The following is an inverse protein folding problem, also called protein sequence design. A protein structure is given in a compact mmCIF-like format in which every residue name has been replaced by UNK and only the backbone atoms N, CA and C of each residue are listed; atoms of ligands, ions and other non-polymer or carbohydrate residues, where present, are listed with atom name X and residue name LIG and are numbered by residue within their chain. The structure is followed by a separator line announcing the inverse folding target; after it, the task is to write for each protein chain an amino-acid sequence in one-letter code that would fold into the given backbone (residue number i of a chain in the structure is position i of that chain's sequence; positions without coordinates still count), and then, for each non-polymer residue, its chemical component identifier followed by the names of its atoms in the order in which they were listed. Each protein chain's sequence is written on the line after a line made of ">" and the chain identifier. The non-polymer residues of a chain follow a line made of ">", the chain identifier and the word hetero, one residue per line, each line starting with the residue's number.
data_IF_082333481580
#
_entry.id   IF_082333481580
#
_cell.length_a   1.000
_cell.length_b   1.000
_cell.length_c   1.000
_cell.angle_alpha   90.00
_cell.angle_beta   90.00
_cell.angle_gamma   90.00
#
_symmetry.space_group_name_H-M   'P 1'
#
loop_
_entity.id
_entity.type
_entity.pdbx_description
1 polymer ?
#
# COMPACT_ATOMS: atom_id res chain seq x y z
N UNK A 1 4.40 29.88 4.77
CA UNK A 1 4.48 28.72 4.18
C UNK A 1 3.36 27.94 3.91
N UNK A 2 3.15 26.93 3.28
CA UNK A 2 2.47 26.12 2.71
C UNK A 2 2.01 24.87 4.28
N UNK A 3 1.58 24.38 4.44
CA UNK A 3 0.86 23.59 5.09
C UNK A 3 1.93 22.04 5.10
N UNK A 4 3.02 21.62 5.29
CA UNK A 4 4.14 20.31 4.96
C UNK A 4 3.03 18.96 5.34
N UNK A 5 1.69 18.75 6.11
CA UNK A 5 0.98 17.98 5.99
C UNK A 5 -0.28 17.70 5.06
N UNK A 6 -0.41 16.67 4.48
CA UNK A 6 -1.31 16.65 3.19
C UNK A 6 -3.00 15.58 3.67
N UNK A 7 -4.26 16.35 3.46
CA UNK A 7 -5.29 14.89 3.49
C UNK A 7 -5.12 14.43 2.31
N UNK A 8 -4.30 15.09 1.15
CA UNK A 8 -4.61 14.68 -0.51
C UNK A 8 -4.42 13.00 -0.62
N UNK A 9 -5.04 12.43 -1.06
CA UNK A 9 -4.89 11.03 -1.31
C UNK A 9 -4.12 11.13 -3.20
N UNK A 10 -2.80 10.41 -2.73
CA UNK A 10 -2.06 9.77 -4.12
C UNK A 10 -1.06 10.69 -4.11
N UNK A 11 -0.60 12.08 -2.94
CA UNK A 11 0.10 12.82 -2.95
C UNK A 11 1.04 12.41 -1.87
N UNK A 12 2.40 12.03 -1.68
CA UNK A 12 3.62 12.71 -1.06
C UNK A 12 3.55 14.09 -0.05
N UNK A 13 3.39 13.87 1.18
CA UNK A 13 3.64 14.83 1.91
C UNK A 13 4.70 15.59 1.62
N UNK A 14 5.20 17.04 1.94
CA UNK A 14 6.33 17.44 2.45
C UNK A 14 7.26 16.65 3.89
N UNK A 15 5.94 16.56 4.60
CA UNK A 15 6.34 15.99 5.78
C UNK A 15 5.81 14.79 6.15
N UNK A 16 6.55 13.73 5.76
CA UNK A 16 6.47 12.15 6.23
C UNK A 16 8.09 11.69 6.89
N UNK A 17 7.34 10.23 7.41
CA UNK A 17 8.38 9.56 8.41
C UNK A 17 8.32 8.61 6.96
N UNK A 18 9.92 8.36 6.58
CA UNK A 18 10.38 7.01 5.66
C UNK A 18 10.35 6.14 6.19
N UNK A 19 10.13 5.01 5.59
CA UNK A 19 9.64 3.68 6.42
C UNK A 19 11.45 2.84 6.30
N UNK A 20 12.39 3.63 5.86
CA UNK A 20 13.76 2.94 5.16
C UNK A 20 14.01 1.67 6.24
N UNK A 21 13.75 1.08 6.62
CA UNK A 21 14.03 -0.36 7.10
C UNK A 21 13.29 -1.15 6.46
N UNK A 22 11.77 -0.95 5.86
CA UNK A 22 11.17 -1.81 5.50
C UNK A 22 11.15 -1.77 3.82
N UNK A 23 11.38 -0.66 2.97
CA UNK A 23 11.26 -0.34 1.96
C UNK A 23 12.93 -0.45 1.03
N UNK A 24 13.63 -0.28 2.16
CA UNK A 24 15.13 -0.45 2.16
C UNK A 24 15.83 -2.04 1.54
N UNK A 25 14.80 -2.94 2.48
CA UNK A 25 14.92 -4.33 1.69
C UNK A 25 14.37 -4.28 0.20
N UNK A 26 13.73 -3.91 -0.60
CA UNK A 26 13.50 -3.75 -1.56
C UNK A 26 14.43 -3.24 -2.20
N UNK A 27 14.94 -1.86 -1.90
CA UNK A 27 15.81 -0.96 -2.80
C UNK A 27 17.42 -1.92 -2.75
N UNK A 28 17.56 -2.24 -1.49
CA UNK A 28 18.34 -3.37 -1.79
C UNK A 28 19.07 -4.65 -2.01
N UNK A 29 17.78 -5.43 -2.32
CA UNK A 29 17.89 -6.66 -3.16
C UNK A 29 17.50 -6.22 -4.73
N UNK A 30 16.61 -5.31 -4.99
CA UNK A 30 16.92 -4.77 -6.28
C UNK A 30 17.99 -4.17 -6.99
N UNK A 31 18.91 -3.48 -6.14
CA UNK A 31 20.13 -2.90 -6.35
C UNK A 31 21.43 -4.36 -6.88
N UNK A 32 20.79 -5.38 -6.08
CA UNK A 32 22.16 -6.73 -6.38
C UNK A 32 21.94 -6.68 -7.64
N UNK A 33 23.49 -7.39 -8.38
CA UNK A 33 23.62 -7.49 -9.86
C UNK A 33 22.95 -9.22 -9.85
N UNK A 34 22.73 -9.87 -9.19
CA UNK A 34 21.89 -11.01 -8.68
C UNK A 34 20.52 -11.46 -7.89
N UNK A 35 20.32 -10.53 -8.38
CA UNK A 35 18.90 -10.09 -7.02
C UNK A 35 17.82 -11.36 -6.76
N UNK A 36 17.75 -11.98 -5.29
CA UNK A 36 17.18 -12.53 -5.27
C UNK A 36 15.68 -12.78 -5.29
N UNK A 37 14.75 -11.94 -5.36
CA UNK A 37 13.28 -11.51 -5.68
C UNK A 37 13.35 -10.39 -7.02
N UNK A 38 12.61 -10.30 -7.67
CA UNK A 38 11.93 -9.26 -8.72
C UNK A 38 11.22 -8.84 -8.45
N UNK A 39 10.49 -9.39 -7.74
CA UNK A 39 8.85 -9.09 -7.18
C UNK A 39 8.67 -8.85 -5.44
N UNK A 40 8.10 -7.69 -5.28
CA UNK A 40 7.99 -7.60 -3.91
C UNK A 40 6.47 -7.12 -3.58
N UNK A 41 5.64 -7.76 -2.82
CA UNK A 41 4.05 -7.03 -2.47
C UNK A 41 3.72 -6.07 -1.54
N UNK A 42 3.76 -4.83 -1.44
CA UNK A 42 3.08 -4.36 -0.10
C UNK A 42 2.11 -4.49 0.25
N UNK A 43 1.84 -4.44 1.77
CA UNK A 43 0.48 -4.96 2.43
C UNK A 43 0.14 -3.94 3.28
N UNK A 44 -1.04 -3.42 3.81
CA UNK A 44 -1.14 -2.62 4.67
C UNK A 44 -2.66 -2.00 4.89
N UNK A 45 -3.22 -1.33 5.76
CA UNK A 45 -4.66 -1.18 6.30
C UNK A 45 -4.73 -0.12 5.35
N UNK A 46 -5.88 0.48 5.12
CA UNK A 46 -6.11 2.01 3.61
C UNK A 46 -5.37 2.98 5.23
N UNK A 47 -4.65 4.05 4.52
CA UNK A 47 -4.21 5.04 5.12
C UNK A 47 -2.78 4.93 6.05
N UNK A 48 -2.41 3.87 5.77
CA UNK A 48 -0.89 3.04 6.18
C UNK A 48 0.36 3.61 5.73
N UNK A 49 0.05 4.32 5.03
CA UNK A 49 0.95 5.10 3.43
C UNK A 49 1.92 3.96 2.57
N UNK A 50 0.60 3.37 1.80
CA UNK A 50 0.89 2.05 0.87
C UNK A 50 1.53 2.69 -0.21
N UNK A 51 0.69 4.28 -0.92
CA UNK A 51 1.49 4.96 -1.87
C UNK A 51 2.60 5.79 -1.59
N UNK A 52 2.96 6.48 -0.53
CA UNK A 52 3.98 7.18 -0.31
C UNK A 52 5.15 6.44 0.05
N UNK A 53 4.90 4.79 0.41
CA UNK A 53 5.85 3.61 0.22
C UNK A 53 6.71 3.48 -1.27
N UNK A 54 5.64 3.28 -2.39
CA UNK A 54 5.64 3.59 -3.18
C UNK A 54 6.47 4.31 -4.17
N UNK A 55 6.23 5.82 -3.67
CA UNK A 55 6.17 7.13 -4.53
C UNK A 55 7.76 6.88 -4.00
N UNK A 56 8.40 6.87 -2.80
CA UNK A 56 10.03 6.76 -2.60
C UNK A 56 11.22 5.46 -2.69
N UNK A 57 10.17 4.11 -3.47
CA UNK A 57 11.12 3.83 -4.65
C UNK A 57 10.89 3.63 -5.67
N UNK A 58 9.88 4.77 -6.44
CA UNK A 58 9.68 5.34 -7.17
C UNK A 58 11.25 6.27 -7.45
N UNK A 59 10.63 6.97 -6.63
CA UNK A 59 11.88 8.43 -6.65
C UNK A 59 13.60 7.58 -6.37
N UNK A 60 13.62 6.73 -5.83
CA UNK A 60 14.85 6.71 -5.67
C UNK A 60 15.55 5.88 -7.08
N UNK A 61 14.64 5.11 -7.90
CA UNK A 61 15.01 4.62 -8.83
C UNK A 61 15.08 5.81 -10.41
N UNK A 62 13.78 6.72 -10.06
CA UNK A 62 13.75 7.45 -11.47
C UNK A 62 15.09 8.59 -11.30
N UNK A 63 15.96 8.61 -10.02
CA UNK A 63 17.16 9.05 -9.83
C UNK A 63 18.32 8.68 -11.06
N UNK A 64 18.43 7.35 -11.18
CA UNK A 64 19.23 6.76 -11.84
C UNK A 64 18.67 6.72 -13.24
N UNK A 65 19.65 6.83 -14.44
CA UNK A 65 19.46 6.58 -15.76
C UNK A 65 19.15 5.20 -16.63
N UNK A 66 19.83 4.44 -15.51
CA UNK A 66 19.88 2.82 -15.57
C UNK A 66 18.50 2.39 -15.37
N UNK A 67 17.41 2.90 -14.73
CA UNK A 67 16.10 2.61 -14.55
C UNK A 67 15.13 3.38 -15.48
N UNK A 68 14.14 2.15 -15.52
CA UNK A 68 12.61 3.13 -16.20
C UNK A 68 11.65 2.45 -15.53
N UNK A 69 11.04 3.55 -14.68
CA UNK A 69 9.83 3.62 -13.37
C UNK A 69 8.66 3.93 -14.38
N UNK A 70 7.51 2.52 -14.61
CA UNK A 70 6.08 2.50 -14.79
C UNK A 70 5.14 2.35 -13.82
N UNK A 71 4.53 3.49 -13.88
CA UNK A 71 3.37 3.39 -12.47
C UNK A 71 1.81 3.07 -13.44
N UNK A 72 1.31 1.92 -13.23
CA UNK A 72 0.64 0.91 -13.94
C UNK A 72 -1.09 1.34 -12.90
N UNK A 73 -1.86 1.56 -13.62
CA UNK A 73 -3.17 1.24 -13.04
C UNK A 73 -3.73 0.09 -13.12
N UNK A 74 -4.35 -0.75 -11.73
CA UNK A 74 -4.63 -2.21 -11.68
C UNK A 74 -6.05 -2.17 -12.94
N UNK A 75 -6.76 -1.36 -12.92
CA UNK A 75 -8.10 -1.14 -13.10
C UNK A 75 -8.06 -0.89 -14.33
N UNK A 76 -6.86 -0.92 -15.13
CA UNK A 76 -7.11 -0.87 -16.80
C UNK A 76 -5.63 -2.13 -17.58
N UNK A 77 -5.70 -2.37 -18.93
CA UNK A 77 -4.89 -2.75 -19.52
C UNK A 77 -3.69 -2.88 -18.81
N UNK A 78 -2.71 -3.32 -18.04
CA UNK A 78 -1.56 -3.42 -17.20
C UNK A 78 -0.71 -3.34 -18.77
N UNK A 79 -0.53 -4.40 -19.36
CA UNK A 79 0.15 -4.82 -21.18
C UNK A 79 0.19 -3.44 -21.75
N UNK A 80 -0.89 -3.33 -22.34
CA UNK A 80 -1.24 -2.06 -23.03
C UNK A 80 -0.72 -0.38 -22.04
N UNK A 81 -0.73 -0.14 -21.06
CA UNK A 81 -0.48 0.86 -20.75
C UNK A 81 1.10 0.99 -20.28
N UNK A 82 1.74 -0.06 -19.97
CA UNK A 82 3.24 -0.41 -20.15
C UNK A 82 3.74 -0.05 -21.08
N UNK A 83 3.33 -0.50 -22.44
CA UNK A 83 3.52 -0.44 -24.01
C UNK A 83 3.78 1.27 -24.12
N UNK A 84 2.51 1.91 -23.78
CA UNK A 84 2.31 3.26 -23.69
C UNK A 84 3.12 3.94 -23.51
N UNK A 85 3.59 3.80 -22.29
CA UNK A 85 4.37 4.75 -20.94
C UNK A 85 5.65 4.85 -21.75
N UNK A 86 5.78 3.42 -22.17
CA UNK A 86 7.27 3.17 -22.59
C UNK A 86 7.61 3.56 -23.98
N UNK A 87 6.32 4.17 -25.03
CA UNK A 87 6.71 4.30 -26.13
C UNK A 87 6.54 5.97 -25.78
N UNK A 88 6.08 6.75 -24.79
CA UNK A 88 5.75 8.26 -24.61
C UNK A 88 7.46 8.72 -23.97
N UNK A 89 8.34 7.55 -23.19
CA UNK A 89 9.25 8.17 -22.38
C UNK A 89 10.62 7.56 -23.75
N UNK A 90 10.62 7.02 -24.42
CA UNK A 90 11.47 6.44 -25.72
C UNK A 90 11.18 7.79 -26.44
N UNK A 91 9.92 8.87 -26.83
CA UNK A 91 10.07 9.93 -27.64
C UNK A 91 10.61 11.64 -26.98
N UNK A 92 10.47 10.64 -25.44
CA UNK A 92 11.59 12.20 -24.81
C UNK A 92 12.48 11.77 -24.66
N UNK A 93 13.21 10.93 -24.57
CA UNK A 93 14.57 10.33 -23.91
C UNK A 93 15.66 10.14 -25.31
N UNK A 94 15.21 10.23 -26.38
CA UNK A 94 16.27 9.96 -27.52
C UNK A 94 16.49 8.58 -27.32
N UNK A 95 15.66 7.48 -26.88
CA UNK A 95 15.64 6.46 -26.81
C UNK A 95 15.04 5.44 -28.00
N UNK A 96 16.19 5.48 -29.39
CA UNK A 96 15.35 4.86 -30.59
C UNK A 96 15.56 3.39 -29.97
N UNK A 97 13.73 3.05 -29.90
CA UNK A 97 13.40 1.73 -29.89
C UNK A 97 13.04 1.09 -30.97
N UNK A 98 13.34 1.91 -32.21
CA UNK A 98 13.24 1.28 -33.81
C UNK A 98 11.75 1.09 -33.62
N UNK A 99 10.60 1.99 -33.15
CA UNK A 99 9.49 1.73 -33.13
C UNK A 99 8.82 2.90 -34.35
N UNK A 100 8.43 2.12 -35.23
CA UNK A 100 7.86 2.77 -35.89
C UNK A 100 6.35 3.34 -35.91
N UNK A 101 6.19 4.16 -35.15
CA UNK A 101 5.07 4.94 -34.57
C UNK A 101 3.87 5.33 -35.46
N UNK A 102 3.96 5.12 -36.83
CA UNK A 102 3.00 5.33 -37.30
C UNK A 102 2.20 4.49 -37.32
N UNK A 103 2.36 2.87 -37.32
CA UNK A 103 1.46 1.99 -37.47
C UNK A 103 0.72 1.30 -36.35
N UNK A 104 0.88 1.61 -35.01
CA UNK A 104 0.24 0.99 -33.83
C UNK A 104 -0.57 1.68 -32.97
N UNK A 105 -0.17 2.67 -32.86
CA UNK A 105 -1.41 3.28 -32.02
C UNK A 105 -2.75 3.86 -32.48
N UNK A 106 -2.65 4.21 -33.44
CA UNK A 106 -4.09 4.55 -34.46
C UNK A 106 -4.62 3.04 -34.64
N UNK A 107 -4.55 2.29 -34.53
CA UNK A 107 -4.69 0.38 -35.06
C UNK A 107 -5.60 -0.10 -33.74
N UNK A 108 -4.49 0.13 -32.57
CA UNK A 108 -4.96 -0.68 -31.32
C UNK A 108 -6.40 -0.35 -31.25
N UNK A 109 -6.91 0.71 -31.71
CA UNK A 109 -8.17 1.01 -31.39
C UNK A 109 -9.15 0.36 -31.59
N UNK A 110 -9.41 -0.24 -33.16
CA UNK A 110 -10.55 -1.27 -33.79
C UNK A 110 -10.53 -2.84 -33.82
N UNK A 111 -9.63 -3.51 -33.36
CA UNK A 111 -10.27 -5.57 -33.74
C UNK A 111 -9.67 -5.66 -32.43
N UNK A 112 -10.42 -6.43 -31.57
CA UNK A 112 -11.11 -6.74 -30.36
C UNK A 112 -10.79 -8.18 -29.95
N UNK A 113 -10.03 -9.03 -31.13
CA UNK A 113 -9.85 -10.72 -31.24
C UNK A 113 -8.47 -10.54 -31.56
N UNK A 114 -7.54 -9.58 -31.71
CA UNK A 114 -6.15 -9.92 -31.80
C UNK A 114 -5.17 -9.14 -31.21
N UNK A 115 -5.75 -8.14 -30.34
CA UNK A 115 -5.10 -6.94 -29.76
C UNK A 115 -4.15 -7.40 -28.42
N UNK A 116 -4.53 -8.42 -27.96
CA UNK A 116 -3.61 -8.98 -26.51
C UNK A 116 -2.51 -9.56 -26.93
N UNK A 117 -3.05 -10.62 -27.90
CA UNK A 117 -0.90 -10.90 -28.31
C UNK A 117 -0.37 -9.96 -29.12
N UNK A 118 -0.42 -9.41 -30.09
CA UNK A 118 0.13 -8.06 -29.84
C UNK A 118 0.45 -7.18 -29.25
N UNK A 119 -0.31 -6.59 -28.22
CA UNK A 119 0.82 -6.10 -26.92
C UNK A 119 1.72 -6.36 -26.08
N UNK A 120 1.20 -7.95 -26.06
CA UNK A 120 2.72 -8.47 -25.36
C UNK A 120 3.14 -8.74 -26.08
N UNK A 121 3.31 -9.02 -27.87
CA UNK A 121 4.97 -8.81 -28.52
C UNK A 121 5.75 -7.73 -29.01
N UNK A 122 4.85 -6.64 -28.87
CA UNK A 122 5.33 -5.67 -28.71
C UNK A 122 5.79 -5.17 -27.40
N UNK A 123 5.69 -5.38 -26.11
CA UNK A 123 6.32 -5.21 -24.73
C UNK A 123 7.46 -5.94 -24.52
N UNK A 124 7.27 -7.10 -25.10
CA UNK A 124 8.34 -8.38 -25.11
C UNK A 124 9.52 -7.78 -26.30
N UNK A 125 9.35 -7.15 -27.44
CA UNK A 125 10.26 -6.56 -27.94
C UNK A 125 10.76 -4.94 -27.77
N UNK A 126 10.05 -4.41 -26.93
CA UNK A 126 10.18 -3.55 -25.94
C UNK A 126 11.61 -3.32 -25.23
N UNK A 127 11.17 -4.92 -24.58
CA UNK A 127 12.29 -5.21 -23.01
C UNK A 127 13.37 -5.68 -23.56
N UNK A 128 13.26 -6.59 -24.60
CA UNK A 128 14.47 -7.20 -25.46
C UNK A 128 15.56 -5.64 -26.08
N UNK A 129 14.86 -4.61 -26.45
CA UNK A 129 15.79 -3.53 -26.75
C UNK A 129 16.16 -3.08 -25.77
N UNK A 130 15.50 -2.70 -24.40
CA UNK A 130 15.88 -2.30 -23.27
C UNK A 130 16.89 -2.90 -22.34
N UNK A 131 16.99 -4.56 -22.63
CA UNK A 131 17.60 -5.14 -22.03
C UNK A 131 19.25 -5.22 -23.05
N UNK A 132 19.32 -5.03 -24.00
CA UNK A 132 20.34 -4.58 -25.11
C UNK A 132 21.15 -3.36 -24.87
N UNK A 133 20.41 -2.50 -24.36
CA UNK A 133 20.53 -0.96 -23.98
C UNK A 133 21.35 -0.96 -22.30
N UNK A 134 21.07 -2.24 -21.75
CA UNK A 134 21.11 -1.99 -20.06
C UNK A 134 20.68 -1.00 -19.19
N UNK A 135 19.41 -1.37 -19.52
CA UNK A 135 18.29 -0.43 -19.11
C UNK A 135 17.65 -1.78 -18.16
N UNK A 136 16.96 -1.25 -16.77
CA UNK A 136 16.47 -1.69 -16.53
C UNK A 136 14.57 -1.11 -16.45
N UNK A 137 13.61 -1.91 -15.98
CA UNK A 137 12.56 -1.50 -15.88
C UNK A 137 11.61 -1.92 -14.64
N UNK A 138 11.35 -1.04 -13.78
CA UNK A 138 10.45 -1.28 -12.72
C UNK A 138 8.76 -0.79 -13.02
N UNK A 139 7.90 -2.15 -12.62
CA UNK A 139 6.57 -1.42 -12.67
C UNK A 139 5.94 -1.58 -11.18
N UNK A 140 5.06 -0.37 -10.98
CA UNK A 140 4.44 -0.08 -10.12
C UNK A 140 3.26 -0.33 -9.89
N UNK A 141 2.35 -0.99 -9.19
CA UNK A 141 1.09 -1.04 -9.42
C UNK A 141 0.68 -1.00 -7.87
N UNK A 142 -0.15 0.39 -7.60
CA UNK A 142 -1.01 0.95 -6.44
C UNK A 142 -2.23 0.03 -6.55
N UNK A 143 -3.20 -0.54 -5.36
CA UNK A 143 -4.32 -0.86 -4.70
C UNK A 143 -4.94 -1.66 -5.67
N UNK A 144 -3.50 -2.92 -6.06
CA UNK A 144 -3.85 -4.43 -6.52
C UNK A 144 -5.21 -4.77 -6.18
N UNK A 145 -5.91 -5.23 -7.43
CA UNK A 145 -7.12 -6.27 -7.14
C UNK A 145 -7.37 -7.58 -8.12
N UNK A 146 -7.66 -8.49 -7.48
CA UNK A 146 -7.60 -9.55 -8.14
C UNK A 146 -8.19 -10.10 -9.43
N UNK A 147 -8.25 -8.75 -10.68
CA UNK A 147 -8.88 -8.66 -11.82
C UNK A 147 -8.25 -9.95 -13.15
N UNK A 148 -9.02 -9.94 -13.79
CA UNK A 148 -8.73 -10.43 -15.22
C UNK A 148 -7.16 -9.24 -15.87
N UNK A 149 -6.86 -8.00 -15.75
CA UNK A 149 -5.76 -7.45 -15.89
C UNK A 149 -4.42 -7.56 -15.45
N UNK A 150 -4.18 -7.78 -14.15
CA UNK A 150 -3.90 -7.99 -12.99
C UNK A 150 -2.79 -9.47 -13.36
N UNK A 151 -4.27 -10.25 -13.51
CA UNK A 151 -4.05 -12.03 -13.70
C UNK A 151 -3.42 -11.73 -15.44
N UNK A 152 -3.66 -11.41 -16.14
CA UNK A 152 -2.99 -11.54 -17.49
C UNK A 152 -1.21 -10.83 -17.64
N UNK A 153 -1.44 -9.46 -16.68
CA UNK A 153 0.16 -9.21 -16.37
C UNK A 153 0.73 -9.85 -15.34
N UNK A 154 0.48 -10.30 -14.23
CA UNK A 154 1.28 -11.21 -13.54
C UNK A 154 2.01 -12.64 -14.46
N UNK A 155 0.89 -12.85 -14.94
CA UNK A 155 1.47 -14.49 -16.21
C UNK A 155 2.66 -13.93 -16.71
N UNK A 156 2.54 -12.98 -17.81
CA UNK A 156 3.77 -12.40 -18.64
C UNK A 156 4.35 -12.05 -18.04
N UNK A 157 4.25 -11.44 -16.74
CA UNK A 157 5.62 -10.93 -15.88
C UNK A 157 6.62 -12.40 -15.65
N UNK A 158 6.19 -13.31 -15.19
CA UNK A 158 6.79 -14.32 -14.68
C UNK A 158 7.29 -15.08 -16.55
N UNK A 159 6.86 -14.94 -17.51
CA UNK A 159 7.66 -15.38 -18.45
C UNK A 159 8.71 -14.29 -19.05
N UNK A 160 8.04 -12.81 -18.78
CA UNK A 160 9.94 -11.82 -18.95
C UNK A 160 11.00 -12.15 -17.59
N UNK A 161 10.58 -12.89 -16.61
CA UNK A 161 11.77 -12.89 -15.39
C UNK A 161 12.30 -14.49 -16.04
N UNK A 162 11.29 -15.68 -16.36
CA UNK A 162 12.39 -16.67 -17.03
C UNK A 162 13.32 -16.71 -18.37
N UNK A 163 12.60 -15.08 -19.43
CA UNK A 163 13.85 -14.77 -20.65
C UNK A 163 14.88 -14.06 -20.17
N UNK A 164 14.71 -13.89 -18.67
CA UNK A 164 15.72 -13.20 -17.82
C UNK A 164 15.83 -11.46 -18.61
N UNK A 165 14.43 -11.27 -18.81
CA UNK A 165 14.41 -9.59 -18.82
C UNK A 165 14.59 -9.26 -17.57
N UNK A 166 15.03 -7.33 -17.39
CA UNK A 166 15.67 -7.11 -16.57
C UNK A 166 14.42 -6.04 -16.00
N UNK A 167 13.56 -6.73 -15.52
CA UNK A 167 12.11 -6.25 -15.47
C UNK A 167 12.27 -6.48 -13.40
N UNK A 168 11.36 -5.52 -12.53
CA UNK A 168 11.23 -5.55 -11.58
C UNK A 168 9.93 -5.35 -11.35
N UNK A 169 9.02 -5.86 -9.89
CA UNK A 169 7.41 -5.52 -9.89
C UNK A 169 7.45 -4.89 -8.31
N UNK A 170 7.18 -4.18 -7.91
CA UNK A 170 6.09 -3.67 -6.89
C UNK A 170 4.61 -3.86 -6.72
N UNK A 171 4.20 -4.11 -6.16
CA UNK A 171 2.77 -4.31 -6.12
C UNK A 171 1.99 -3.85 -4.40
N UNK A 172 1.59 -3.07 -4.28
CA UNK A 172 0.58 -2.61 -3.27
C UNK A 172 -0.92 -2.61 -3.00
N UNK A 173 -1.30 -3.51 -2.20
CA UNK A 173 -2.69 -3.38 -1.84
C UNK A 173 -3.01 -3.80 -0.33
N UNK A 174 -4.54 -3.84 -0.40
CA UNK A 174 -4.86 -4.21 1.04
C UNK A 174 -4.74 -5.88 1.04
N UNK A 175 -4.78 -6.17 2.79
CA UNK A 175 -4.64 -7.50 2.54
C UNK A 175 -4.90 -8.76 1.89
N UNK A 176 -6.21 -8.74 1.78
CA UNK A 176 -7.12 -9.54 1.00
C UNK A 176 -6.94 -9.55 -0.23
N UNK A 177 -6.90 -8.53 -0.66
CA UNK A 177 -6.43 -8.59 -2.54
C UNK A 177 -4.91 -8.73 -2.75
N UNK A 178 -4.00 -8.84 -1.85
CA UNK A 178 -2.34 -9.04 -2.13
C UNK A 178 -2.73 -10.70 -1.57
N UNK A 179 -3.47 -10.96 -1.01
CA UNK A 179 -3.84 -12.77 -0.39
C UNK A 179 -4.75 -13.48 -1.72
N UNK A 180 -5.91 -12.83 -2.29
CA UNK A 180 -5.96 -13.34 -3.16
C UNK A 180 -5.46 -13.82 -4.19
N UNK A 181 -4.83 -12.85 -4.85
CA UNK A 181 -4.08 -12.76 -6.08
C UNK A 181 -2.92 -13.80 -5.50
N UNK A 182 -2.21 -13.88 -4.54
CA UNK A 182 -1.38 -14.97 -4.57
C UNK A 182 -1.93 -16.70 -3.93
N UNK A 183 -3.04 -16.63 -3.83
CA UNK A 183 -3.63 -17.54 -3.92
C UNK A 183 -4.52 -17.84 -5.10
N UNK A 184 -4.38 -16.85 -6.24
CA UNK A 184 -4.89 -17.80 -7.56
C UNK A 184 -3.87 -18.90 -7.75
N UNK A 185 -4.81 -19.49 -8.33
CA UNK A 185 -4.26 -21.47 -9.25
C UNK A 185 -2.98 -20.73 -10.02
N UNK A 186 -3.38 -20.10 -11.25
CA UNK A 186 -2.52 -20.07 -12.37
C UNK A 186 -1.87 -19.16 -12.00
N UNK A 187 -1.52 -18.56 -10.75
CA UNK A 187 -0.38 -17.56 -10.48
C UNK A 187 0.42 -17.83 -9.42
N UNK A 188 0.47 -19.64 -8.80
CA UNK A 188 1.36 -19.79 -7.90
C UNK A 188 2.94 -19.41 -7.93
N UNK A 189 3.71 -18.76 -8.87
CA UNK A 189 4.89 -18.32 -8.57
C UNK A 189 4.54 -17.10 -7.58
N UNK A 190 3.85 -16.24 -7.42
CA UNK A 190 3.50 -15.28 -6.53
C UNK A 190 3.47 -15.73 -4.98
N UNK A 191 2.69 -17.09 -5.03
CA UNK A 191 3.10 -17.63 -3.94
C UNK A 191 4.46 -17.43 -2.70
N UNK A 192 5.36 -17.14 -3.55
CA UNK A 192 6.70 -16.82 -3.05
C UNK A 192 7.57 -15.69 -3.19
N UNK A 193 6.65 -14.85 -3.75
CA UNK A 193 6.95 -13.36 -3.33
C UNK A 193 7.08 -13.07 -2.50
N UNK A 194 8.12 -12.29 -2.19
CA UNK A 194 7.99 -11.87 -0.09
C UNK A 194 6.75 -10.62 -0.06
N UNK A 195 5.72 -10.51 1.65
CA UNK A 195 5.18 -9.51 1.48
C UNK A 195 5.86 -8.71 2.33
N UNK A 196 5.27 -7.26 2.23
CA UNK A 196 6.07 -6.34 3.15
C UNK A 196 4.95 -6.04 3.66
N UNK A 197 4.46 -6.10 5.13
CA UNK A 197 2.96 -5.58 5.91
C UNK A 197 3.89 -3.92 6.16
N UNK A 198 3.20 -2.93 6.18
CA UNK A 198 3.60 -1.71 6.49
C UNK A 198 3.22 -1.40 7.89
N UNK A 199 4.57 -1.58 8.97
CA UNK A 199 3.64 -1.56 10.55
C UNK A 199 3.50 -0.29 10.80
N UNK A 200 3.16 0.43 12.04
CA UNK A 200 2.74 1.49 12.33
C UNK A 200 4.23 2.21 12.81
N UNK A 201 4.35 3.66 12.29
CA UNK A 201 5.24 4.31 12.57
C UNK A 201 5.81 4.92 13.82
N UNK A 202 7.13 5.12 14.19
CA UNK A 202 7.46 5.08 15.33
C UNK A 202 7.39 5.89 15.89
N UNK A 203 6.19 6.13 17.58
CA UNK A 203 6.43 7.13 18.02
C UNK A 203 7.39 8.29 18.12
N UNK A 204 8.86 8.03 18.35
CA UNK A 204 9.70 8.52 19.04
C UNK A 204 9.78 9.56 17.45
N UNK A 205 9.64 8.79 16.36
CA UNK A 205 10.12 9.42 14.97
C UNK A 205 8.46 10.35 14.38
N UNK A 206 7.44 10.38 15.05
CA UNK A 206 6.36 11.00 15.19
C UNK A 206 6.45 12.24 16.07
N UNK A 207 6.91 12.40 17.63
CA UNK A 207 7.68 12.72 17.88
C UNK A 207 8.77 14.08 17.51
N UNK A 208 9.46 13.59 16.99
CA UNK A 208 10.45 13.96 16.19
C UNK A 208 9.67 15.21 15.33
N UNK A 209 9.23 14.37 14.28
CA UNK A 209 8.76 15.32 13.64
C UNK A 209 7.87 16.53 13.70
N UNK A 210 6.96 16.01 14.50
CA UNK A 210 6.11 17.69 15.15
C UNK A 210 6.97 18.36 15.81
N UNK A 211 8.17 18.23 16.32
CA UNK A 211 8.77 18.76 17.41
C UNK A 211 9.54 19.85 16.08
N UNK A 212 9.92 19.16 14.94
CA UNK A 212 10.13 19.71 14.08
C UNK A 212 9.60 21.01 12.98
N UNK A 213 8.43 20.80 13.38
CA UNK A 213 7.46 21.81 12.49
C UNK A 213 7.28 22.39 13.46
N UNK A 214 6.72 22.16 14.47
CA UNK A 214 5.87 22.87 15.09
C UNK A 214 6.45 23.63 16.95
N UNK A 215 6.48 24.55 17.12
CA UNK A 215 6.93 25.14 18.39
C UNK A 215 6.02 24.74 19.43
N UNK A 216 5.99 23.66 19.58
CA UNK A 216 5.63 22.71 21.24
C UNK A 216 6.49 22.52 22.06
N UNK A 217 5.67 22.19 23.10
CA UNK A 217 6.82 21.29 23.82
C UNK A 217 7.07 19.78 23.79
N UNK A 218 7.87 19.10 23.77
CA UNK A 218 8.43 17.44 24.43
C UNK A 218 6.77 17.04 24.99
N UNK A 219 6.57 17.23 25.87
CA UNK A 219 5.13 16.41 26.53
C UNK A 219 4.02 16.54 25.07
N UNK A 220 3.48 18.24 24.89
CA UNK A 220 2.62 17.82 24.13
C UNK A 220 3.09 17.13 22.32
N UNK A 221 3.99 17.04 22.12
CA UNK A 221 4.43 16.36 20.97
C UNK A 221 4.57 15.01 21.20
N UNK A 222 4.55 14.32 22.27
CA UNK A 222 4.76 12.88 22.95
C UNK A 222 2.79 12.51 22.88
N UNK A 223 2.50 13.51 23.16
CA UNK A 223 0.77 12.87 23.51
C UNK A 223 -0.14 13.46 22.37
N UNK A 224 0.72 14.14 21.35
CA UNK A 224 -0.27 13.74 20.34
C UNK A 224 0.28 12.40 19.18
N UNK A 225 1.80 12.53 19.75
CA UNK A 225 2.51 11.28 18.87
C UNK A 225 2.14 9.56 19.40
N UNK A 226 1.64 9.95 20.55
CA UNK A 226 0.67 8.53 21.02
C UNK A 226 -0.47 8.57 20.84
N UNK A 227 -1.57 9.71 20.38
CA UNK A 227 -2.79 9.59 19.68
C UNK A 227 -2.68 9.02 18.51
N UNK A 228 -1.85 9.37 17.67
CA UNK A 228 -1.82 8.68 16.44
C UNK A 228 -1.87 7.24 16.57
N UNK A 229 -1.22 6.29 17.44
CA UNK A 229 -0.85 5.11 17.60
C UNK A 229 -0.24 4.48 16.33
N UNK A 230 0.80 5.72 15.99
CA UNK A 230 2.08 5.25 14.76
C UNK A 230 0.84 4.75 13.27
N UNK A 231 -0.22 5.66 13.54
CA UNK A 231 -0.88 5.04 12.31
C UNK A 231 -0.99 6.48 11.17
N UNK A 232 -0.12 6.33 9.88
CA UNK A 232 0.11 7.30 9.36
C UNK A 232 -0.84 8.48 8.81
N UNK A 233 -2.03 8.09 8.39
CA UNK A 233 -3.01 8.69 8.23
C UNK A 233 -3.25 9.87 9.24
N UNK A 234 -3.68 9.34 10.94
CA UNK A 234 -3.60 10.20 11.81
C UNK A 234 -2.46 11.09 11.77
N UNK A 235 -1.28 10.74 11.79
CA UNK A 235 -0.03 11.74 12.03
C UNK A 235 -0.49 12.87 10.76
N UNK A 236 -0.72 12.50 9.65
CA UNK A 236 -0.75 13.51 8.46
C UNK A 236 -2.21 14.90 9.13
N UNK A 237 -3.16 13.77 9.60
CA UNK A 237 -4.66 14.69 9.41
C UNK A 237 -3.81 15.72 10.89
N UNK A 238 -3.81 15.10 12.23
CA UNK A 238 -3.20 15.81 13.51
C UNK A 238 -2.19 16.49 12.70
N UNK A 239 -1.17 16.23 12.27
CA UNK A 239 -0.37 17.47 12.01
C UNK A 239 -0.68 18.87 10.97
N UNK A 240 -1.38 18.02 10.33
CA UNK A 240 -2.56 19.40 9.36
C UNK A 240 -3.21 20.08 10.03
N UNK A 241 -4.36 19.69 10.82
CA UNK A 241 -5.26 20.26 11.55
C UNK A 241 -4.58 21.32 13.03
N UNK A 242 -3.12 20.91 13.57
CA UNK A 242 -2.32 21.84 14.26
C UNK A 242 -2.00 22.97 13.44
N UNK A 243 -1.83 22.36 12.36
CA UNK A 243 -0.63 23.94 11.82
C UNK A 243 -1.78 25.03 11.01
N UNK A 244 -3.37 24.45 10.56
CA UNK A 244 -4.07 25.06 10.67
C UNK A 244 -4.70 26.44 11.37
N UNK A 245 -4.84 25.70 12.36
CA UNK A 245 -5.55 26.33 13.88
C UNK A 245 -4.93 26.30 14.62
N UNK A 246 -3.66 25.96 14.78
CA UNK A 246 -2.52 26.45 16.23
C UNK A 246 -2.79 25.79 17.57
N UNK A 247 -4.16 25.52 17.34
CA UNK A 247 -5.07 24.99 18.79
C UNK A 247 -4.21 23.88 20.00
N UNK A 248 -4.96 23.90 20.75
CA UNK A 248 -4.74 22.52 21.70
C UNK A 248 -5.45 21.21 21.66
N UNK A 249 -4.61 20.44 21.91
CA UNK A 249 -5.31 18.96 21.34
C UNK A 249 -6.53 18.56 21.81
N UNK A 250 -6.89 18.87 22.37
CA UNK A 250 -8.81 18.61 23.09
C UNK A 250 -9.51 19.23 22.16
N UNK A 251 -9.21 20.69 21.80
CA UNK A 251 -9.60 21.51 20.28
C UNK A 251 -9.95 20.65 19.14
N UNK A 252 -8.72 20.09 18.91
CA UNK A 252 -8.50 19.42 17.45
C UNK A 252 -9.19 18.00 17.79
N UNK A 253 -9.46 17.12 18.57
CA UNK A 253 -10.07 15.99 18.40
C UNK A 253 -11.18 15.63 18.10
N UNK A 254 -12.16 16.71 18.19
CA UNK A 254 -13.69 16.58 17.29
C UNK A 254 -13.37 16.58 15.80
N UNK A 255 -12.73 16.92 15.21
CA UNK A 255 -12.40 17.58 14.21
C UNK A 255 -11.32 16.05 13.22
N UNK A 256 -10.05 15.92 14.47
CA UNK A 256 -9.47 14.65 14.53
C UNK A 256 -10.38 13.33 13.84
N UNK A 257 -11.69 13.00 14.91
CA UNK A 257 -12.54 12.45 14.62
C UNK A 257 -13.10 12.20 13.19
N UNK A 258 -13.67 13.21 12.98
CA UNK A 258 -14.18 13.41 11.61
C UNK A 258 -13.69 13.21 10.27
N UNK A 259 -12.57 13.22 10.74
CA UNK A 259 -11.37 13.21 9.58
C UNK A 259 -11.11 11.55 8.90
N UNK A 260 -11.03 10.71 10.53
CA UNK A 260 -10.96 9.59 10.20
C UNK A 260 -11.73 9.08 10.09
N UNK A 261 -13.22 9.45 10.23
CA UNK A 261 -14.22 8.04 10.32
C UNK A 261 -14.35 8.57 8.62
N UNK A 262 -14.94 9.52 8.13
CA UNK A 262 -15.05 9.49 6.28
C UNK A 262 -14.05 9.23 5.89
N UNK A 263 -12.81 9.39 6.08
CA UNK A 263 -11.85 9.10 5.49
C UNK A 263 -11.01 7.57 5.39
N UNK A 264 -11.73 6.97 6.50
CA UNK A 264 -10.72 5.34 6.38
C UNK A 264 -11.70 4.71 7.36
N UNK A 265 -12.53 5.23 8.13
CA UNK A 265 -13.25 4.13 9.20
C UNK A 265 -14.47 3.20 8.59
N UNK A 266 -15.63 4.30 8.03
CA UNK A 266 -16.52 3.74 7.27
C UNK A 266 -16.11 2.48 6.63
N UNK A 267 -14.92 2.86 5.76
CA UNK A 267 -14.66 1.98 4.85
C UNK A 267 -13.61 1.02 5.29
N UNK A 268 -13.24 0.71 6.02
CA UNK A 268 -12.29 -0.17 7.06
C UNK A 268 -13.70 -1.26 7.59
N UNK A 269 -14.74 -0.61 8.02
CA UNK A 269 -15.52 -1.47 8.93
C UNK A 269 -16.42 -1.98 7.89
N UNK A 270 -17.07 -1.69 6.61
CA UNK A 270 -17.96 -2.06 5.97
C UNK A 270 -16.88 -3.18 4.77
N UNK A 271 -15.58 -3.25 5.13
CA UNK A 271 -15.11 -4.01 4.49
C UNK A 271 -14.69 -5.71 5.79
N UNK A 272 -15.23 -5.28 6.73
CA UNK A 272 -14.85 -6.52 7.86
C UNK A 272 -16.50 -7.49 7.78
N UNK A 273 -15.91 -8.93 7.88
CA UNK A 273 -17.31 -9.61 8.07
C UNK A 273 -17.76 -9.92 9.28
N UNK A 274 -19.36 -10.11 9.53
CA UNK A 274 -20.00 -9.95 10.83
C UNK A 274 -18.89 -10.67 12.03
N UNK A 275 -18.49 -11.56 11.57
CA UNK A 275 -17.69 -12.43 13.17
C UNK A 275 -16.32 -11.12 13.19
N UNK A 276 -15.86 -10.87 12.26
CA UNK A 276 -14.92 -9.47 12.26
C UNK A 276 -15.48 -8.47 13.54
N UNK A 277 -16.54 -8.08 12.61
CA UNK A 277 -17.48 -6.84 13.55
C UNK A 277 -17.73 -7.06 14.81
N UNK A 278 -18.11 -8.33 15.06
CA UNK A 278 -18.08 -8.91 16.62
C UNK A 278 -16.76 -8.75 17.73
N UNK A 279 -15.60 -9.57 16.59
CA UNK A 279 -14.34 -9.50 17.43
C UNK A 279 -14.02 -7.85 17.66
N UNK A 280 -14.01 -7.23 16.78
CA UNK A 280 -13.81 -5.79 17.16
C UNK A 280 -14.40 -4.94 17.94
N UNK A 281 -16.03 -5.47 18.23
CA UNK A 281 -16.80 -4.46 19.34
C UNK A 281 -16.53 -5.01 20.30
N UNK A 282 -16.73 -6.22 20.38
CA UNK A 282 -15.80 -7.16 22.00
C UNK A 282 -14.71 -6.50 22.34
N UNK A 283 -13.79 -6.35 21.82
CA UNK A 283 -12.70 -5.20 22.01
C UNK A 283 -12.79 -4.20 22.01
N UNK A 284 -13.96 -3.01 21.57
CA UNK A 284 -14.21 -1.72 21.97
C UNK A 284 -14.48 -1.59 22.81
N UNK A 285 -15.10 -2.28 23.65
CA UNK A 285 -15.80 -2.27 25.01
C UNK A 285 -15.32 -2.91 25.83
N UNK A 286 -13.71 -2.86 26.10
CA UNK A 286 -12.71 -3.03 26.91
C UNK A 286 -12.24 -4.21 27.17
N UNK A 287 -13.13 -4.93 26.30
CA UNK A 287 -12.44 -6.61 26.54
C UNK A 287 -11.40 -7.10 26.16
N UNK A 288 -10.14 -7.27 26.19
CA UNK A 288 -8.92 -7.45 25.80
C UNK A 288 -8.56 -8.87 25.86
N UNK A 289 -8.68 -9.87 26.74
CA UNK A 289 -8.00 -10.84 27.25
C UNK A 289 -9.04 -11.99 25.92
N UNK A 290 -8.12 -12.71 25.40
CA UNK A 290 -8.61 -14.05 23.86
C UNK A 290 -9.34 -14.54 24.89
N UNK A 291 -9.40 -14.89 26.17
CA UNK A 291 -10.76 -16.21 27.10
C UNK A 291 -11.74 -15.37 26.91
N UNK A 292 -11.66 -14.43 27.23
CA UNK A 292 -13.33 -13.17 27.81
C UNK A 292 -13.70 -13.09 26.25
N UNK A 293 -13.27 -12.68 25.25
CA UNK A 293 -13.67 -12.25 23.92
C UNK A 293 -14.17 -14.11 23.52
N UNK A 294 -13.73 -15.04 23.37
CA UNK A 294 -14.29 -16.57 23.04
C UNK A 294 -15.83 -16.63 23.80
N UNK A 295 -15.41 -16.44 25.07
CA UNK A 295 -16.77 -16.66 26.09
C UNK A 295 -17.92 -15.31 25.79
N UNK A 296 -17.70 -14.38 25.99
CA UNK A 296 -18.78 -13.49 25.49
C UNK A 296 -19.20 -13.36 23.87
N UNK A 297 -18.51 -14.01 22.58
CA UNK A 297 -19.22 -14.37 21.30
C UNK A 297 -19.51 -16.13 21.30
N UNK A 298 -19.47 -17.05 22.12
CA UNK A 298 -19.09 -18.21 22.11
C UNK A 298 -18.55 -19.23 20.78
N UNK A 299 -17.63 -18.25 20.67
CA UNK A 299 -16.58 -19.23 19.78
C UNK A 299 -15.04 -19.81 20.19
N UNK A 300 -14.72 -20.82 19.47
CA UNK A 300 -14.21 -22.07 19.64
C UNK A 300 -12.45 -21.21 19.38
N UNK A 301 -11.24 -21.81 20.43
CA UNK A 301 -10.30 -21.00 20.38
C UNK A 301 -9.73 -21.28 18.70
N UNK A 302 -9.93 -22.28 18.21
CA UNK A 302 -9.12 -22.41 16.98
C UNK A 302 -9.63 -21.02 15.75
N UNK A 303 -11.20 -20.89 15.96
CA UNK A 303 -11.71 -19.88 14.82
C UNK A 303 -11.35 -18.51 15.69
N UNK A 304 -11.67 -18.18 17.28
CA UNK A 304 -10.65 -17.25 17.21
C UNK A 304 -9.31 -16.57 16.90
N UNK A 305 -8.78 -17.70 16.74
CA UNK A 305 -7.06 -17.79 15.92
C UNK A 305 -6.97 -17.35 14.45
N UNK A 306 -7.85 -17.69 13.82
CA UNK A 306 -8.16 -17.52 12.49
C UNK A 306 -8.13 -16.51 12.11
N UNK A 307 -9.50 -15.88 12.66
CA UNK A 307 -9.99 -14.15 12.73
C UNK A 307 -8.75 -13.30 13.28
N UNK A 308 -8.17 -13.65 14.50
CA UNK A 308 -7.14 -13.21 15.45
C UNK A 308 -6.00 -12.94 14.24
N UNK A 309 -5.19 -13.88 13.78
CA UNK A 309 -4.59 -13.57 12.30
C UNK A 309 -4.84 -12.57 11.32
N UNK A 310 -6.23 -13.38 10.80
CA UNK A 310 -6.79 -12.08 9.56
C UNK A 310 -6.85 -10.48 9.94
N UNK A 311 -7.57 -10.40 11.08
CA UNK A 311 -7.60 -8.76 12.00
C UNK A 311 -6.23 -8.32 12.34
N UNK A 312 -5.51 -9.21 12.43
CA UNK A 312 -3.49 -8.53 12.78
C UNK A 312 -3.36 -8.07 11.03
N UNK A 313 -3.42 -8.87 10.43
CA UNK A 313 -3.24 -8.81 8.85
C UNK A 313 -3.07 -7.32 8.21
N UNK A 314 -5.03 -7.39 8.79
CA UNK A 314 -5.83 -6.41 7.92
C UNK A 314 -5.09 -5.01 8.83
N UNK A 315 -4.62 -5.22 9.65
CA UNK A 315 -3.87 -3.78 10.80
C UNK A 315 -4.85 -2.67 11.56
N UNK A 316 -6.37 -4.14 11.94
CA UNK A 316 -6.65 -3.22 12.80
C UNK A 316 -7.23 -4.15 14.13
N UNK A 317 -6.65 -4.84 14.47
CA UNK A 317 -6.06 -5.45 16.03
C UNK A 317 -4.50 -5.45 15.82
N UNK A 318 -4.35 -5.21 17.67
CA UNK A 318 -2.73 -5.66 17.75
C UNK A 318 -2.67 -6.63 19.03
N UNK A 319 -2.05 -7.67 18.50
CA UNK A 319 -2.01 -8.69 19.75
C UNK A 319 -0.29 -9.02 19.80
N UNK A 320 0.17 -7.83 20.00
CA UNK A 320 1.14 -7.95 20.37
C UNK A 320 2.28 -8.83 22.22
N UNK A 321 0.98 -8.13 22.42
CA UNK A 321 1.07 -9.06 24.19
C UNK A 321 0.03 -10.48 23.71
N UNK A 322 0.56 -11.56 24.28
CA UNK A 322 0.27 -12.50 24.51
C UNK A 322 -1.17 -12.97 25.21
N UNK A 323 -1.90 -13.45 24.77
CA UNK A 323 -2.94 -13.50 25.37
C UNK A 323 -4.34 -12.36 25.37
N UNK A 324 -3.98 -11.53 24.77
CA UNK A 324 -4.15 -10.24 24.46
C UNK A 324 -4.58 -9.51 23.43
N UNK A 325 -5.93 -8.54 23.13
CA UNK A 325 -6.24 -8.30 21.42
C UNK A 325 -6.86 -6.56 21.98
N UNK A 326 -5.96 -5.86 21.13
CA UNK A 326 -6.33 -4.36 21.38
C UNK A 326 -6.64 -4.04 19.76
N UNK A 327 -7.27 -2.49 19.88
CA UNK A 327 -7.58 -1.83 18.80
C UNK A 327 -6.06 -1.36 17.95
N UNK A 328 -5.76 -1.42 16.73
CA UNK A 328 -4.19 -1.24 16.62
C UNK A 328 -4.72 0.48 16.00
N UNK A 329 -5.95 0.61 15.41
CA UNK A 329 -6.27 2.14 14.90
C UNK A 329 -6.41 3.04 15.78
N UNK A 330 -6.18 4.28 16.23
CA UNK A 330 -6.17 5.48 16.99
C UNK A 330 -7.78 5.83 17.20
N UNK A 331 -8.14 5.81 18.30
CA UNK A 331 -9.86 6.45 18.67
C UNK A 331 -11.33 5.38 17.68
N UNK A 332 -10.23 4.42 17.37
CA UNK A 332 -11.65 3.60 16.41
C UNK A 332 -12.50 2.81 17.15
N UNK A 333 -12.36 2.79 18.78
CA UNK A 333 -13.25 2.49 19.44
C UNK A 333 -14.52 3.57 19.85
N UNK A 334 -14.43 4.52 19.58
CA UNK A 334 -14.95 6.65 19.91
C UNK A 334 -16.34 5.94 18.35
N UNK A 335 -15.77 5.49 17.43
CA UNK A 335 -16.01 5.75 16.07
C UNK A 335 -17.45 4.23 15.94
N UNK A 336 -16.73 3.01 16.84
CA UNK A 336 -17.67 1.96 16.85
C UNK A 336 -19.06 2.31 17.65
N UNK A 337 -18.52 2.72 18.82
CA UNK A 337 -19.46 3.24 19.72
C UNK A 337 -20.60 4.15 19.55
N UNK A 338 -20.31 4.50 18.64
CA UNK A 338 -21.01 5.95 18.14
C UNK A 338 -21.97 5.48 16.84
N UNK A 339 -21.20 4.94 16.51
CA UNK A 339 -22.03 4.58 14.55
C UNK A 339 -21.82 3.22 14.26
N UNK A 340 -21.93 2.18 15.34
CA UNK A 340 -22.08 0.82 14.85
C UNK A 340 -22.44 0.08 15.84
N UNK A 341 -23.94 -0.37 15.75
CA UNK A 341 -24.65 -1.72 15.79
C UNK A 341 -24.11 -3.20 15.57
N UNK A 342 -23.92 -3.15 16.82
CA UNK A 342 -23.59 -4.96 16.78
C UNK A 342 -24.24 -6.26 17.64
N UNK A 343 -25.12 -6.98 16.83
CA UNK A 343 -25.87 -7.91 17.31
C UNK A 343 -24.84 -9.12 17.87
N UNK A 344 -24.50 -9.04 19.32
CA UNK A 344 -23.80 -10.28 19.72
C UNK A 344 -24.17 -11.62 19.66
#
# INVERSE_FOLDING_TARGET
>A
MENPFTLTFGQKPTEFISRANQIGKIIHTFDMENPSNKIYMVAGVRGSGKTVSLAEIADHYSSNDQWIVLRLSADTDLIAGAVSELTRISQFHDLDLGLNLNLGIAELSVNKTNDSLEKESILRNILEKLKNKGKKVLFIIDEIINNSYVKVFASNFQIYITQNYPVYLVMAGLFDNISNLQNEKSLTFLYRAPKIFLEPLSIPAITTSYRSVFDISPSEAVEMAKLTKGYPFAFQILGYLKWETNDDLEKLLPKFDEELIIYAYEKIWSELSELDRKIVYVISTGVYKTGEIREKLSISPQLLNTYRKRLMERGVVNGSVRGELTLALPRFEAYIEMYCEVEL
#
